data_IF_980994596663
#
_entry.id   IF_980994596663
#
_cell.length_a   1.000
_cell.length_b   1.000
_cell.length_c   1.000
_cell.angle_alpha   90.00
_cell.angle_beta   90.00
_cell.angle_gamma   90.00
#
_symmetry.space_group_name_H-M   'P 1'
#
loop_
_entity.id
_entity.type
_entity.pdbx_description
1 polymer ?
#
# COMPACT_ATOMS: atom_id res chain seq x y z
N UNK A 1 -0.80 25.62 12.67
CA UNK A 1 -0.86 27.21 12.02
C UNK A 1 -1.05 26.73 10.76
N UNK A 2 -2.62 27.06 10.11
CA UNK A 2 -2.95 27.36 9.12
C UNK A 2 -3.11 28.41 9.01
N UNK A 3 -2.09 29.71 9.36
CA UNK A 3 -2.36 30.99 9.03
C UNK A 3 -2.71 31.73 7.98
N UNK A 4 -4.26 32.39 7.84
CA UNK A 4 -4.59 33.57 6.41
C UNK A 4 -5.62 32.40 5.38
N UNK A 5 -6.58 30.91 6.16
CA UNK A 5 -7.36 30.74 5.29
C UNK A 5 -7.00 30.53 3.82
N UNK A 6 -5.77 30.35 3.50
CA UNK A 6 -5.98 30.35 1.95
C UNK A 6 -6.05 28.54 1.42
N UNK A 7 -6.28 27.73 2.16
CA UNK A 7 -6.86 26.61 1.41
C UNK A 7 -8.22 25.65 2.52
N UNK A 8 -8.74 25.57 2.79
CA UNK A 8 -9.75 24.53 2.95
C UNK A 8 -9.19 23.15 2.75
N UNK A 9 -9.57 22.24 4.16
CA UNK A 9 -9.66 20.70 4.12
C UNK A 9 -10.59 20.25 4.89
N UNK A 10 -11.54 19.06 3.93
CA UNK A 10 -12.56 18.65 3.48
C UNK A 10 -12.21 17.10 4.15
N UNK A 11 -12.47 16.37 5.30
CA UNK A 11 -12.42 14.99 4.99
C UNK A 11 -14.10 14.54 5.01
N UNK A 12 -13.82 13.99 3.35
CA UNK A 12 -14.88 13.83 2.75
C UNK A 12 -16.50 12.69 3.31
N UNK A 13 -15.56 11.91 4.53
CA UNK A 13 -17.30 11.54 5.27
C UNK A 13 -17.67 12.32 6.27
N UNK A 14 -17.13 13.46 6.41
CA UNK A 14 -18.20 15.10 7.12
C UNK A 14 -18.02 16.05 5.92
N UNK A 15 -17.98 15.89 4.61
CA UNK A 15 -18.49 16.28 4.24
C UNK A 15 -20.10 17.22 3.54
N UNK A 16 -19.72 18.69 4.34
CA UNK A 16 -21.51 19.32 4.91
C UNK A 16 -21.76 19.34 3.36
N UNK A 17 -23.87 19.53 3.44
CA UNK A 17 -24.22 19.94 2.10
C UNK A 17 -24.43 21.72 2.26
N UNK A 18 -24.64 22.72 1.41
CA UNK A 18 -24.51 24.13 1.46
C UNK A 18 -23.03 24.76 1.70
N UNK A 19 -21.74 24.30 1.15
CA UNK A 19 -20.75 24.86 0.47
C UNK A 19 -20.76 26.60 0.10
N UNK A 20 -20.56 27.43 0.79
CA UNK A 20 -20.95 28.96 0.82
C UNK A 20 -19.74 28.97 -0.75
N UNK A 21 -19.55 30.01 -1.58
CA UNK A 21 -19.37 30.41 -2.81
C UNK A 21 -18.09 30.89 -2.74
N UNK A 22 -18.15 31.48 -1.74
CA UNK A 22 -16.51 32.11 -1.20
C UNK A 22 -15.82 30.65 -0.89
N UNK A 23 -15.89 29.78 -0.56
CA UNK A 23 -15.13 28.56 0.00
C UNK A 23 -15.22 27.86 -1.31
N UNK A 24 -16.39 27.64 -1.96
CA UNK A 24 -15.94 27.12 -3.16
C UNK A 24 -14.48 28.12 -4.41
N UNK A 25 -14.47 29.52 -3.94
CA UNK A 25 -13.49 29.58 -4.64
C UNK A 25 -12.22 29.76 -4.63
N UNK A 26 -12.08 28.94 -3.17
CA UNK A 26 -10.78 29.00 -2.55
C UNK A 26 -10.23 27.39 -3.31
N UNK A 27 -9.07 27.22 -2.72
CA UNK A 27 -7.88 26.03 -3.21
C UNK A 27 -8.53 24.97 -1.77
N UNK A 28 -9.14 24.01 -2.83
CA UNK A 28 -10.16 22.69 -2.03
C UNK A 28 -8.75 21.71 -1.39
N UNK A 29 -8.68 20.95 -0.31
CA UNK A 29 -8.24 19.94 -0.03
C UNK A 29 -9.58 18.73 0.29
N UNK A 30 -9.59 17.40 -0.43
CA UNK A 30 -9.81 16.24 0.01
C UNK A 30 -9.83 15.47 0.61
N UNK A 31 -9.51 14.88 1.58
CA UNK A 31 -8.91 13.96 2.56
C UNK A 31 -10.33 12.77 2.32
N UNK A 32 -9.85 11.79 1.13
CA UNK A 32 -10.18 10.70 1.01
C UNK A 32 -9.68 9.31 1.02
N UNK A 33 -10.56 8.41 2.11
CA UNK A 33 -10.16 6.67 2.88
C UNK A 33 -10.76 6.69 1.16
N UNK A 34 -9.79 5.50 0.01
CA UNK A 34 -9.72 4.80 -0.55
C UNK A 34 -10.99 3.61 -0.15
N UNK A 35 -12.20 3.96 -0.13
CA UNK A 35 -13.42 2.93 -0.01
C UNK A 35 -14.73 3.07 -0.84
N UNK A 36 -15.23 2.34 -1.46
CA UNK A 36 -16.69 2.75 -2.28
C UNK A 36 -17.48 4.11 -2.23
N UNK A 37 -17.76 3.64 -0.95
CA UNK A 37 -18.95 4.95 -0.96
C UNK A 37 -18.31 6.19 -0.28
N UNK A 38 -17.22 6.51 0.10
CA UNK A 38 -16.25 7.54 -0.10
C UNK A 38 -15.89 8.38 -1.23
N UNK A 39 -16.04 6.92 -2.55
CA UNK A 39 -15.22 7.74 -3.66
C UNK A 39 -16.46 8.35 -4.11
N UNK A 40 -18.08 7.51 -4.01
CA UNK A 40 -19.27 7.90 -4.68
C UNK A 40 -19.22 9.17 -4.09
N UNK A 41 -19.22 9.09 -2.83
CA UNK A 41 -20.21 10.70 -2.02
C UNK A 41 -18.74 11.70 -2.76
N UNK A 42 -17.22 11.66 -3.20
CA UNK A 42 -16.66 12.30 -4.14
C UNK A 42 -17.05 12.88 -4.99
N UNK A 43 -17.45 12.18 -6.19
CA UNK A 43 -18.02 11.94 -7.17
C UNK A 43 -19.22 12.84 -7.33
N UNK A 44 -20.26 12.55 -6.26
CA UNK A 44 -21.50 13.20 -6.03
C UNK A 44 -21.09 14.73 -5.58
N UNK A 45 -20.22 14.77 -5.11
CA UNK A 45 -19.89 15.99 -4.44
C UNK A 45 -19.01 16.67 -5.39
N UNK A 46 -18.27 16.56 -6.82
CA UNK A 46 -17.65 17.07 -7.78
C UNK A 46 -18.84 17.47 -8.94
N UNK A 47 -19.82 16.67 -9.11
CA UNK A 47 -20.72 16.22 -10.34
C UNK A 47 -21.59 16.86 -10.16
N UNK A 48 -22.27 16.35 -8.69
CA UNK A 48 -23.70 16.78 -8.67
C UNK A 48 -24.23 17.68 -7.99
N UNK A 49 -23.58 18.00 -6.39
CA UNK A 49 -23.75 19.05 -5.55
C UNK A 49 -22.76 20.41 -6.02
N UNK A 50 -21.60 20.17 -6.20
CA UNK A 50 -21.08 21.21 -6.61
C UNK A 50 -20.16 20.82 -7.57
N UNK A 51 -21.13 21.38 -9.20
CA UNK A 51 -20.26 20.95 -10.74
C UNK A 51 -19.19 21.99 -11.12
N UNK A 52 -19.13 23.40 -10.52
CA UNK A 52 -18.05 24.53 -10.57
C UNK A 52 -16.59 23.52 -9.51
N UNK A 53 -16.73 22.66 -8.76
CA UNK A 53 -15.47 22.02 -8.71
C UNK A 53 -15.15 21.33 -9.78
N UNK A 54 -15.65 20.19 -10.82
CA UNK A 54 -14.96 19.59 -11.77
C UNK A 54 -14.08 20.36 -12.71
N UNK A 55 -14.69 21.93 -13.13
CA UNK A 55 -13.93 22.94 -13.66
C UNK A 55 -13.06 23.27 -13.41
N UNK A 56 -12.37 22.88 -12.32
CA UNK A 56 -11.32 23.48 -11.25
C UNK A 56 -9.82 22.66 -12.26
N UNK A 57 -8.57 22.96 -11.72
CA UNK A 57 -7.49 22.16 -11.92
C UNK A 57 -7.24 21.48 -10.31
N UNK A 58 -7.51 19.90 -10.67
CA UNK A 58 -7.29 18.93 -9.89
C UNK A 58 -6.14 18.10 -9.82
N UNK A 59 -5.61 18.37 -8.59
CA UNK A 59 -4.45 17.35 -8.13
C UNK A 59 -5.33 15.75 -7.57
N UNK A 60 -4.99 14.91 -8.02
CA UNK A 60 -5.28 13.71 -7.59
C UNK A 60 -3.88 12.81 -6.85
N UNK A 61 -3.78 12.93 -5.92
CA UNK A 61 -3.08 11.91 -4.83
C UNK A 61 -3.05 10.79 -4.44
N UNK A 62 -2.81 9.59 -5.02
CA UNK A 62 -2.89 8.41 -4.38
C UNK A 62 -1.47 8.28 -3.48
N UNK A 63 -1.87 7.70 -2.14
CA UNK A 63 -0.91 7.37 -1.14
C UNK A 63 0.51 6.24 -1.08
N UNK A 64 -0.44 5.06 -2.21
CA UNK A 64 0.23 3.78 -2.23
C UNK A 64 0.25 3.11 -3.47
N UNK A 65 -0.45 4.00 -4.42
CA UNK A 65 -0.32 3.64 -6.04
C UNK A 65 -0.56 2.09 -6.25
N UNK A 66 -1.49 1.11 -5.32
CA UNK A 66 -1.55 0.00 -5.26
C UNK A 66 -2.61 -0.43 -6.05
N UNK A 67 -3.54 0.38 -5.78
CA UNK A 67 -5.27 -0.11 -6.49
C UNK A 67 -5.23 -0.99 -7.82
N UNK A 68 -4.11 -0.18 -8.76
CA UNK A 68 -3.80 -0.71 -10.34
C UNK A 68 -2.87 -1.95 -10.42
N UNK A 69 -2.49 -2.77 -9.27
CA UNK A 69 -1.56 -3.70 -8.90
C UNK A 69 -2.57 -4.80 -9.55
N UNK A 70 -2.63 -5.48 -10.89
CA UNK A 70 -3.20 -6.68 -11.35
C UNK A 70 -2.30 -8.13 -9.91
N UNK A 71 -3.18 -8.14 -8.60
CA UNK A 71 -2.63 -9.17 -8.17
C UNK A 71 -3.09 -9.50 -6.83
N UNK A 72 -4.33 -9.17 -6.49
CA UNK A 72 -5.16 -8.78 -5.16
C UNK A 72 -6.56 -9.94 -5.16
N UNK A 73 -6.50 -10.75 -5.71
CA UNK A 73 -8.43 -11.37 -5.43
C UNK A 73 -7.80 -12.55 -4.45
N UNK A 74 -8.01 -12.35 -3.32
CA UNK A 74 -8.02 -13.43 -2.58
C UNK A 74 -9.59 -14.08 -2.52
N UNK A 75 -10.44 -13.44 -2.94
CA UNK A 75 -11.97 -13.87 -3.50
C UNK A 75 -12.40 -12.86 -4.62
N UNK A 76 -13.76 -13.45 -5.07
CA UNK A 76 -14.60 -13.39 -6.26
C UNK A 76 -15.23 -11.45 -5.56
N UNK A 77 -15.62 -11.38 -4.50
CA UNK A 77 -15.93 -9.93 -3.55
C UNK A 77 -15.10 -8.98 -3.31
N UNK A 78 -13.79 -9.46 -3.07
CA UNK A 78 -12.53 -8.60 -3.03
C UNK A 78 -12.23 -7.92 -4.24
N UNK A 79 -12.39 -9.08 -5.46
CA UNK A 79 -12.00 -8.44 -6.71
C UNK A 79 -13.04 -7.73 -7.53
N UNK A 80 -14.22 -7.98 -6.87
CA UNK A 80 -15.68 -6.91 -7.46
C UNK A 80 -15.44 -5.53 -6.60
N UNK A 81 -15.12 -5.67 -5.54
CA UNK A 81 -14.98 -4.16 -4.66
C UNK A 81 -13.49 -3.32 -5.12
N UNK A 82 -12.50 -4.62 -5.44
CA UNK A 82 -11.48 -3.09 -6.18
C UNK A 82 -11.75 -3.06 -7.76
N UNK A 83 -12.23 -3.64 -8.55
CA UNK A 83 -12.31 -3.40 -9.88
C UNK A 83 -13.66 -1.91 -10.10
N UNK A 84 -14.72 -1.85 -8.84
CA UNK A 84 -15.79 -0.72 -8.56
C UNK A 84 -14.54 0.68 -8.51
N UNK A 85 -13.58 0.60 -6.92
CA UNK A 85 -13.01 1.70 -6.96
C UNK A 85 -12.04 1.90 -8.04
N UNK A 86 -11.51 1.05 -8.50
CA UNK A 86 -10.51 1.32 -9.87
C UNK A 86 -11.46 2.30 -10.84
N UNK A 87 -12.90 1.80 -11.18
CA UNK A 87 -13.90 2.34 -12.16
C UNK A 87 -14.33 3.72 -11.33
N UNK A 88 -14.33 4.09 -10.13
CA UNK A 88 -14.53 5.37 -9.78
C UNK A 88 -13.48 6.34 -9.35
N UNK A 89 -12.16 5.79 -9.46
CA UNK A 89 -11.49 6.53 -9.05
C UNK A 89 -11.29 7.11 -11.36
N UNK A 90 -11.74 6.21 -12.01
CA UNK A 90 -10.95 6.47 -13.28
C UNK A 90 -12.36 7.32 -13.95
N UNK A 91 -13.92 7.40 -13.32
CA UNK A 91 -14.48 7.66 -13.74
C UNK A 91 -14.62 9.17 -12.95
N UNK A 92 -13.77 9.64 -11.88
CA UNK A 92 -13.21 10.69 -11.57
C UNK A 92 -12.17 12.01 -12.48
N UNK A 93 -11.57 10.85 -12.80
CA UNK A 93 -10.36 10.87 -13.57
C UNK A 93 -10.92 11.12 -15.45
N UNK A 94 -12.09 10.91 -15.55
CA UNK A 94 -12.54 10.89 -17.07
C UNK A 94 -13.63 12.33 -16.94
N UNK A 95 -14.39 12.44 -16.16
CA UNK A 95 -14.72 13.54 -15.86
C UNK A 95 -14.70 14.73 -15.49
N UNK A 96 -13.11 15.15 -14.99
CA UNK A 96 -12.49 16.23 -14.75
C UNK A 96 -11.91 16.74 -15.59
N UNK A 97 -12.46 18.11 -16.11
CA UNK A 97 -11.80 19.03 -16.66
C UNK A 97 -10.22 19.01 -17.11
N UNK A 98 -9.64 19.20 -16.20
CA UNK A 98 -8.36 19.69 -15.78
C UNK A 98 -7.67 18.53 -14.69
N UNK A 99 -6.94 17.53 -14.72
CA UNK A 99 -6.73 15.98 -13.61
C UNK A 99 -5.38 16.22 -14.32
N UNK A 100 -4.54 15.99 -12.67
CA UNK A 100 -3.30 15.63 -12.96
C UNK A 100 -3.41 14.20 -11.74
N UNK A 101 -2.64 13.07 -11.69
CA UNK A 101 -2.45 11.91 -11.05
C UNK A 101 -1.18 11.86 -10.75
N UNK A 102 -1.45 12.15 -9.50
CA UNK A 102 0.13 12.08 -8.95
C UNK A 102 0.40 10.70 -8.01
N UNK A 103 1.22 9.72 -8.09
CA UNK A 103 1.06 8.45 -7.59
C UNK A 103 2.33 8.61 -6.29
N UNK A 104 2.38 8.28 -5.26
CA UNK A 104 3.27 8.29 -4.07
C UNK A 104 2.86 6.78 -3.55
N UNK A 105 4.42 5.82 -3.36
CA UNK A 105 4.47 4.77 -2.55
C UNK A 105 5.56 4.63 -2.37
N UNK A 106 6.05 3.94 -1.25
CA UNK A 106 6.88 3.46 -0.74
C UNK A 106 7.36 2.11 -0.86
N UNK A 107 6.58 1.31 -2.22
CA UNK A 107 6.96 0.34 -2.67
C UNK A 107 6.97 0.46 -4.15
N UNK A 108 7.79 0.88 -4.81
CA UNK A 108 8.13 1.44 -6.09
C UNK A 108 8.15 -0.06 -7.16
N UNK A 109 7.90 -1.46 -6.62
CA UNK A 109 7.62 -2.46 -7.29
C UNK A 109 5.86 -2.36 -7.65
N UNK A 110 5.30 -1.98 -7.10
CA UNK A 110 4.09 -1.58 -6.93
C UNK A 110 3.11 -0.59 -8.52
N UNK A 111 4.46 0.11 -8.51
CA UNK A 111 4.23 1.25 -10.03
C UNK A 111 4.51 0.48 -11.23
N UNK A 112 5.42 -1.05 -11.24
CA UNK A 112 5.52 -1.43 -12.54
C UNK A 112 4.69 -2.83 -12.51
N UNK A 113 4.12 -3.32 -11.87
CA UNK A 113 3.14 -3.97 -11.69
C UNK A 113 1.90 -3.47 -12.11
N UNK A 114 1.53 -2.22 -12.85
CA UNK A 114 0.34 -1.93 -13.41
C UNK A 114 0.48 -2.28 -14.67
N UNK A 115 -0.39 -2.36 -15.12
CA UNK A 115 -0.50 -2.54 -16.35
C UNK A 115 -0.86 -1.61 -17.24
N UNK A 116 0.16 -1.60 -18.68
CA UNK A 116 -0.16 -0.66 -19.68
C UNK A 116 -0.99 0.13 -19.94
N UNK A 117 -2.49 -1.18 -20.16
CA UNK A 117 -3.72 -1.33 -20.61
C UNK A 117 -4.63 -2.08 -19.69
N UNK A 118 -5.55 -1.41 -18.42
CA UNK A 118 -6.67 -1.80 -18.03
C UNK A 118 -7.63 -3.16 -19.04
N UNK A 119 -7.41 -3.97 -19.45
CA UNK A 119 -8.63 -4.50 -19.95
C UNK A 119 -9.80 -5.30 -18.84
N UNK A 120 -10.70 -4.45 -18.46
CA UNK A 120 -12.05 -5.10 -17.40
C UNK A 120 -12.51 -5.63 -18.97
N UNK A 121 -12.68 -7.02 -19.01
CA UNK A 121 -13.69 -7.85 -19.83
C UNK A 121 -14.68 -6.71 -20.94
N UNK A 122 -14.38 -6.25 -21.70
CA UNK A 122 -15.50 -5.63 -22.82
C UNK A 122 -15.29 -4.41 -23.06
N UNK A 123 -14.31 -3.43 -22.59
CA UNK A 123 -14.66 -1.96 -22.34
C UNK A 123 -12.63 -1.63 -22.52
N UNK A 124 -11.95 -1.72 -23.45
CA UNK A 124 -11.03 -1.46 -23.63
C UNK A 124 -10.60 0.16 -23.82
N UNK A 125 -11.74 0.97 -23.99
CA UNK A 125 -11.45 2.35 -24.48
C UNK A 125 -11.87 2.95 -22.83
N UNK A 126 -12.48 2.46 -21.72
CA UNK A 126 -12.61 3.56 -20.42
C UNK A 126 -11.66 3.74 -19.37
N UNK A 127 -10.88 3.11 -19.37
CA UNK A 127 -9.82 3.17 -18.53
C UNK A 127 -8.55 4.28 -18.75
N UNK A 128 -8.29 5.34 -18.44
CA UNK A 128 -7.45 6.08 -18.54
C UNK A 128 -6.04 5.61 -17.72
N UNK A 129 -4.18 5.22 -18.60
CA UNK A 129 -3.25 4.90 -18.00
C UNK A 129 -3.36 4.94 -16.92
N UNK A 130 -3.18 4.30 -16.06
CA UNK A 130 -2.59 3.87 -14.51
C UNK A 130 -1.00 4.24 -14.29
N UNK A 131 -0.58 3.39 -15.42
CA UNK A 131 1.14 3.35 -15.42
C UNK A 131 1.73 5.20 -15.04
N UNK A 132 2.55 5.48 -14.46
CA UNK A 132 3.28 6.84 -14.26
C UNK A 132 3.80 6.77 -16.07
N UNK A 133 3.73 8.07 -16.27
CA UNK A 133 4.52 8.64 -17.23
C UNK A 133 5.66 8.90 -16.52
N UNK A 134 6.23 9.33 -15.76
CA UNK A 134 7.60 9.16 -15.54
C UNK A 134 7.49 8.24 -13.87
N UNK A 135 8.56 8.28 -13.31
CA UNK A 135 8.98 8.60 -11.21
C UNK A 135 9.85 9.23 -11.30
N UNK A 136 10.11 9.48 -10.56
CA UNK A 136 11.29 10.20 -9.50
C UNK A 136 11.66 9.51 -7.83
N UNK A 137 12.45 9.90 -7.80
CA UNK A 137 12.91 9.83 -6.29
C UNK A 137 12.96 11.20 -5.58
N UNK A 138 12.38 11.37 -4.31
CA UNK A 138 12.38 12.02 -3.47
C UNK A 138 13.41 12.02 -2.19
N UNK A 139 13.60 13.17 -2.08
CA UNK A 139 15.20 12.70 -0.70
C UNK A 139 14.26 12.35 0.40
N UNK A 140 15.68 11.21 0.30
CA UNK A 140 15.39 10.02 1.82
C UNK A 140 15.94 11.08 3.32
N UNK A 141 15.03 11.21 4.16
CA UNK A 141 14.86 12.08 5.33
C UNK A 141 16.37 11.12 6.09
N UNK A 142 16.78 12.11 6.85
CA UNK A 142 18.01 11.35 7.48
C UNK A 142 17.55 10.20 8.65
N UNK A 143 16.40 10.16 9.15
CA UNK A 143 15.89 9.05 10.00
C UNK A 143 15.86 7.85 9.36
N UNK A 144 15.30 8.04 7.70
CA UNK A 144 14.88 6.89 6.94
C UNK A 144 15.69 5.90 7.10
N UNK A 145 15.05 4.39 7.67
CA UNK A 145 15.62 3.34 7.29
C UNK A 145 15.28 2.90 5.85
N UNK A 146 16.10 2.56 4.67
CA UNK A 146 15.68 1.79 3.72
C UNK A 146 16.45 0.63 3.49
N UNK A 147 15.98 0.27 1.62
CA UNK A 147 16.51 -1.11 1.49
C UNK A 147 18.19 -0.77 1.54
N UNK A 148 18.93 0.11 2.07
CA UNK A 148 20.17 0.13 1.75
C UNK A 148 20.62 -0.70 3.24
N UNK A 149 19.99 -0.21 4.38
CA UNK A 149 20.38 -0.52 5.20
C UNK A 149 19.71 -2.08 5.72
N UNK A 150 18.67 -2.70 5.29
CA UNK A 150 17.91 -3.85 5.27
C UNK A 150 18.59 -4.99 4.73
N UNK A 151 19.01 -4.42 3.60
CA UNK A 151 19.91 -5.45 2.19
C UNK A 151 21.19 -5.54 2.03
N UNK A 152 21.94 -4.25 1.99
CA UNK A 152 23.54 -4.13 2.02
C UNK A 152 24.20 -4.27 3.27
N UNK A 153 23.72 -3.43 4.39
CA UNK A 153 24.27 -3.28 5.83
C UNK A 153 24.05 -4.70 6.13
N UNK A 154 23.23 -5.14 6.14
CA UNK A 154 22.67 -7.09 6.63
C UNK A 154 24.13 -7.59 6.36
N UNK A 155 24.55 -7.60 5.18
CA UNK A 155 25.24 -8.22 4.76
C UNK A 155 26.68 -8.71 5.55
N UNK A 156 27.21 -7.09 5.93
CA UNK A 156 27.90 -7.26 7.35
C UNK A 156 27.93 -7.59 8.22
N UNK A 157 28.61 -8.74 8.99
CA UNK A 157 27.63 -9.56 10.05
C UNK A 157 28.30 -8.94 11.19
N UNK A 158 29.39 -7.67 11.29
CA UNK A 158 29.52 -7.11 12.13
C UNK A 158 28.49 -5.70 12.58
N UNK A 159 27.69 -5.54 11.20
CA UNK A 159 26.47 -4.25 11.78
C UNK A 159 25.45 -4.73 12.23
N UNK A 160 24.73 -4.05 12.76
CA UNK A 160 23.54 -4.41 13.63
C UNK A 160 22.24 -4.25 12.63
N UNK A 161 22.41 -4.41 11.64
CA UNK A 161 21.75 -4.85 10.42
C UNK A 161 21.63 -6.09 10.22
N UNK A 162 22.67 -6.62 10.32
CA UNK A 162 22.70 -8.25 9.97
C UNK A 162 22.01 -8.82 11.07
N UNK A 163 21.36 -8.88 12.12
CA UNK A 163 20.17 -9.08 13.49
C UNK A 163 19.16 -8.70 12.62
N UNK A 164 18.38 -8.10 11.83
CA UNK A 164 17.27 -7.82 10.89
C UNK A 164 16.75 -8.43 9.92
N UNK A 165 17.75 -9.33 9.35
CA UNK A 165 17.81 -10.03 8.19
C UNK A 165 18.03 -11.52 8.27
N UNK A 166 16.79 -12.27 8.02
CA UNK A 166 16.94 -13.82 8.37
C UNK A 166 16.48 -14.75 6.84
N UNK A 167 17.15 -15.36 6.05
CA UNK A 167 16.79 -15.93 4.92
C UNK A 167 15.62 -17.11 5.55
N UNK A 168 14.66 -16.98 5.04
CA UNK A 168 13.67 -18.47 4.77
C UNK A 168 13.90 -19.35 4.30
N UNK A 169 14.39 -20.25 3.99
CA UNK A 169 14.72 -21.77 2.99
C UNK A 169 13.26 -21.90 2.69
N UNK A 170 13.73 -22.00 1.19
CA UNK A 170 12.49 -22.58 0.09
C UNK A 170 11.57 -23.46 0.63
N UNK A 171 11.76 -24.62 1.11
CA UNK A 171 11.57 -25.58 1.60
C UNK A 171 10.28 -25.24 2.97
N UNK A 172 10.90 -24.07 3.55
CA UNK A 172 9.83 -23.68 4.82
C UNK A 172 8.77 -22.94 3.92
N UNK A 173 8.93 -22.48 3.44
CA UNK A 173 8.44 -21.09 2.03
C UNK A 173 7.10 -22.22 1.69
N UNK A 174 7.61 -23.79 1.18
CA UNK A 174 6.52 -24.73 0.52
C UNK A 174 5.86 -25.33 1.48
N UNK A 175 6.17 -25.08 2.98
CA UNK A 175 5.25 -25.98 4.08
C UNK A 175 3.99 -25.05 4.53
N UNK A 176 4.60 -23.62 4.45
CA UNK A 176 3.83 -22.31 4.70
C UNK A 176 2.62 -22.05 3.70
N UNK A 177 2.89 -22.50 2.59
CA UNK A 177 1.59 -22.15 1.77
C UNK A 177 0.78 -23.22 1.72
N UNK A 178 0.47 -23.89 2.47
CA UNK A 178 -0.40 -25.23 2.64
C UNK A 178 -0.19 -26.28 3.67
N UNK A 179 -2.05 -25.90 4.24
CA UNK A 179 -1.89 -27.15 5.16
C UNK A 179 -2.00 -28.66 4.52
N UNK A 180 -0.63 -29.54 4.61
CA UNK A 180 -0.91 -30.54 4.31
C UNK A 180 -0.13 -31.66 5.68
N UNK A 181 -0.70 -32.23 5.99
CA UNK A 181 -0.63 -33.02 7.17
C UNK A 181 0.94 -33.95 7.34
N UNK A 182 1.22 -34.62 6.31
CA UNK A 182 2.05 -35.47 6.08
C UNK A 182 3.37 -34.74 6.03
N UNK A 183 3.57 -33.11 5.21
CA UNK A 183 4.74 -32.41 5.12
C UNK A 183 4.93 -31.68 6.48
N UNK A 184 3.34 -31.45 7.24
CA UNK A 184 4.17 -30.77 8.43
C UNK A 184 2.94 -30.66 9.41
N UNK A 185 3.13 -31.26 10.88
CA UNK A 185 2.17 -30.99 11.82
C UNK A 185 1.94 -29.71 12.84
N UNK A 186 0.79 -29.52 12.78
CA UNK A 186 0.93 -28.01 13.71
C UNK A 186 1.31 -28.38 15.20
N UNK A 187 1.17 -29.78 15.78
CA UNK A 187 1.77 -30.15 17.18
C UNK A 187 3.37 -30.09 17.27
N UNK A 188 3.56 -30.24 15.85
CA UNK A 188 5.71 -29.77 15.95
C UNK A 188 5.27 -28.71 15.82
N UNK A 189 4.89 -27.52 15.85
CA UNK A 189 5.33 -26.20 15.41
C UNK A 189 6.67 -25.71 16.45
N UNK A 190 6.37 -25.58 17.47
CA UNK A 190 7.68 -26.05 18.53
C UNK A 190 8.69 -26.38 18.23
N UNK A 191 8.92 -27.42 17.50
CA UNK A 191 10.35 -28.42 17.64
C UNK A 191 10.47 -28.41 16.20
N UNK A 192 9.56 -28.11 15.34
CA UNK A 192 10.28 -28.58 13.82
C UNK A 192 11.27 -27.94 12.73
N UNK A 193 11.91 -27.91 12.39
CA UNK A 193 12.80 -27.37 11.96
C UNK A 193 11.88 -26.62 10.34
N UNK A 194 11.21 -27.27 10.14
CA UNK A 194 10.32 -27.28 8.80
C UNK A 194 9.58 -25.99 8.67
N UNK A 195 9.82 -25.24 10.21
CA UNK A 195 9.02 -23.72 10.31
C UNK A 195 10.12 -23.11 11.07
N UNK A 196 10.86 -23.28 11.30
CA UNK A 196 12.00 -23.03 12.13
C UNK A 196 11.86 -21.48 11.71
N UNK A 197 12.09 -20.42 11.06
CA UNK A 197 12.57 -19.28 10.36
C UNK A 197 10.86 -18.52 11.18
N UNK A 198 9.71 -18.65 10.77
CA UNK A 198 8.46 -18.39 11.40
C UNK A 198 8.48 -18.50 13.15
N UNK A 199 8.65 -19.46 13.56
CA UNK A 199 8.86 -19.50 14.56
C UNK A 199 10.09 -18.69 15.77
N UNK A 200 11.07 -18.70 14.82
CA UNK A 200 12.09 -17.31 15.63
C UNK A 200 11.70 -16.13 15.56
N UNK A 201 10.76 -15.95 14.13
CA UNK A 201 10.03 -14.47 13.92
C UNK A 201 9.51 -14.07 15.04
N UNK A 202 8.78 -15.27 15.32
CA UNK A 202 7.44 -15.05 16.52
C UNK A 202 7.95 -15.09 17.64
N UNK A 203 8.73 -15.73 17.72
CA UNK A 203 9.81 -15.74 19.59
C UNK A 203 10.54 -14.57 19.86
N UNK A 204 11.37 -13.73 18.70
CA UNK A 204 11.86 -12.21 18.23
C UNK A 204 10.66 -11.36 19.00
N UNK A 205 9.59 -11.55 17.99
CA UNK A 205 8.45 -10.37 18.05
C UNK A 205 8.09 -10.21 19.91
N UNK A 206 8.07 -11.41 20.38
CA UNK A 206 7.76 -11.62 21.57
C UNK A 206 8.19 -10.87 22.73
N UNK A 207 9.45 -11.74 22.60
CA UNK A 207 11.04 -11.14 23.21
C UNK A 207 11.28 -9.86 23.51
N UNK A 208 11.44 -9.04 21.75
CA UNK A 208 11.09 -7.92 21.60
C UNK A 208 10.06 -6.99 22.16
N UNK A 209 9.27 -7.16 21.89
CA UNK A 209 7.62 -6.57 22.54
C UNK A 209 8.30 -6.52 24.29
N UNK A 210 8.44 -7.74 24.58
CA UNK A 210 8.80 -7.85 26.33
C UNK A 210 9.49 -6.77 26.64
N UNK A 211 10.73 -6.10 25.56
CA UNK A 211 12.20 -5.55 26.38
C UNK A 211 11.82 -4.48 26.20
N UNK A 212 10.99 -4.10 25.08
CA UNK A 212 10.56 -2.60 25.14
C UNK A 212 9.94 -2.29 25.79
N UNK A 213 8.52 -2.81 26.20
CA UNK A 213 7.89 -2.73 27.58
C UNK A 213 8.29 -2.61 29.08
N UNK A 214 9.26 -3.11 28.94
CA UNK A 214 10.51 -3.20 30.32
C UNK A 214 10.89 -1.83 29.99
N UNK A 215 11.77 -1.31 28.89
CA UNK A 215 12.29 -0.28 28.61
C UNK A 215 11.39 1.03 29.56
N UNK A 216 10.23 0.93 28.86
CA UNK A 216 9.07 1.99 28.67
C UNK A 216 8.38 2.16 30.13
N UNK A 217 8.20 0.86 31.32
CA UNK A 217 8.17 1.16 32.25
C UNK A 217 8.83 1.66 33.29
N UNK A 218 10.65 1.59 33.18
CA UNK A 218 11.29 2.09 33.59
C UNK A 218 11.78 3.62 33.46
N UNK A 219 11.02 3.86 32.25
CA UNK A 219 10.77 5.30 31.74
C UNK A 219 10.01 6.19 32.66
N UNK A 220 9.06 5.72 32.92
CA UNK A 220 7.34 5.73 33.15
C UNK A 220 6.51 6.70 31.76
N UNK A 221 7.17 5.48 31.29
CA UNK A 221 6.37 5.97 29.87
C UNK A 221 4.85 5.33 29.93
N UNK A 222 3.91 5.32 29.05
CA UNK A 222 2.83 4.19 29.20
C UNK A 222 3.11 3.10 27.74
N UNK A 223 2.73 2.13 28.44
CA UNK A 223 3.27 0.75 27.60
C UNK A 223 2.80 0.69 26.46
N UNK A 224 3.54 0.81 25.10
CA UNK A 224 2.78 0.38 23.87
C UNK A 224 2.23 -0.99 23.34
N UNK A 225 1.50 -0.47 22.54
CA UNK A 225 0.91 -2.25 21.92
C UNK A 225 1.96 -2.33 20.63
N UNK A 226 1.87 -3.69 20.39
CA UNK A 226 2.69 -4.20 19.11
C UNK A 226 1.67 -5.00 18.54
N UNK A 227 1.83 -4.90 17.37
CA UNK A 227 1.10 -5.62 16.47
C UNK A 227 2.56 -6.40 15.73
N UNK A 228 1.96 -8.24 15.40
CA UNK A 228 2.89 -8.47 14.62
C UNK A 228 2.34 -8.93 13.12
N UNK A 229 2.54 -8.71 11.56
CA UNK A 229 2.27 -8.68 10.64
C UNK A 229 2.86 -9.72 9.55
N UNK A 230 2.80 -10.36 9.67
CA UNK A 230 3.46 -11.91 8.15
C UNK A 230 2.46 -11.15 6.73
N UNK A 231 3.25 -11.42 6.46
CA UNK A 231 3.05 -11.92 4.62
C UNK A 231 3.33 -12.88 3.52
N UNK A 232 3.14 -13.34 3.17
CA UNK A 232 4.39 -14.67 2.28
C UNK A 232 3.51 -14.47 1.25
N UNK A 233 4.34 -13.44 0.25
CA UNK A 233 4.46 -13.91 -1.18
C UNK A 233 4.72 -14.84 -2.55
N UNK A 234 3.94 -15.64 -1.59
CA UNK A 234 3.98 -17.15 -2.05
C UNK A 234 3.07 -17.34 -3.33
N UNK A 235 2.12 -17.12 -3.37
CA UNK A 235 1.35 -16.95 -4.58
C UNK A 235 1.66 -15.68 -5.31
N UNK A 236 3.00 -15.00 -5.75
CA UNK A 236 3.60 -14.14 -6.66
C UNK A 236 4.31 -14.98 -7.29
N UNK A 237 5.05 -16.45 -7.31
CA UNK A 237 6.00 -17.08 -8.11
C UNK A 237 4.89 -17.78 -9.11
N UNK A 238 3.27 -17.77 -9.38
CA UNK A 238 2.84 -18.45 -10.02
C UNK A 238 2.73 -18.02 -12.03
N UNK A 239 3.06 -16.10 -11.79
CA UNK A 239 2.84 -15.98 -12.57
C UNK A 239 4.83 -15.80 -13.85
N UNK A 240 5.81 -15.69 -12.89
CA UNK A 240 6.90 -15.68 -13.38
C UNK A 240 7.35 -17.12 -13.79
N UNK A 241 6.98 -18.27 -13.82
CA UNK A 241 6.99 -19.61 -14.42
C UNK A 241 6.87 -19.49 -15.91
N UNK A 242 5.92 -17.81 -16.14
CA UNK A 242 5.44 -18.27 -17.86
C UNK A 242 6.33 -17.24 -18.81
N UNK A 243 6.95 -16.56 -18.23
CA UNK A 243 7.86 -15.54 -18.56
C UNK A 243 9.27 -15.60 -18.34
N UNK A 244 10.04 -15.45 -19.04
CA UNK A 244 11.65 -15.79 -19.15
C UNK A 244 11.77 -13.97 -19.76
N UNK A 245 11.96 -13.29 -18.85
CA UNK A 245 12.87 -12.12 -19.00
C UNK A 245 13.34 -11.28 -17.77
N UNK A 246 14.55 -11.74 -17.83
CA UNK A 246 15.92 -11.12 -16.68
C UNK A 246 15.49 -9.64 -16.93
N UNK A 247 15.06 -9.26 -15.86
CA UNK A 247 15.22 -7.16 -15.78
C UNK A 247 16.19 -7.51 -14.35
N UNK A 248 17.87 -7.55 -15.48
CA UNK A 248 18.94 -7.28 -14.41
C UNK A 248 18.17 -5.44 -13.98
N UNK A 249 18.93 -5.55 -12.28
CA UNK A 249 18.67 -3.82 -12.12
C UNK A 249 20.22 -4.10 -11.75
N UNK A 250 20.75 -2.55 -12.77
CA UNK A 250 21.58 -2.35 -12.78
C UNK A 250 21.37 -0.58 -11.72
N UNK A 251 21.75 -0.43 -10.26
CA UNK A 251 21.92 0.71 -9.63
C UNK A 251 22.70 1.87 -10.71
#
# INVERSE_FOLDING_TARGET
MIDRDKVQVFDIMHFGDNLRPYILNQKLIFVVKKEVHNLERLNSALFEKYPVLSEKNVLIVDDEADYASVGFTKTKQEGIEINKIAGLIDDLRNNLNKCSFLQVTATPYSLYLQPENMNLGGAENYFKPVRPAFTSLVPIGENYIGGDYYFYESEDSESIASFIHESVDEKELIVLKKEDKRRFKIEESLTSDKVKSLRNAIVNFIVGGCIRRTQEEKKNDYPLKYSYLTTSRALQNWFFANEKEKIMLKY
#
